data_IF_888069539752
#
_entry.id   IF_888069539752
#
_cell.length_a   1.000
_cell.length_b   1.000
_cell.length_c   1.000
_cell.angle_alpha   90.00
_cell.angle_beta   90.00
_cell.angle_gamma   90.00
#
_symmetry.space_group_name_H-M   'P 1'
#
loop_
_entity.id
_entity.type
_entity.pdbx_description
1 polymer ?
#
# COMPACT_ATOMS: atom_id res chain seq x y z
N UNK A 1 -2.26 7.81 -35.31
CA UNK A 1 -3.02 7.09 -34.19
C UNK A 1 -2.40 6.06 -33.10
N UNK A 2 -1.86 6.66 -32.13
CA UNK A 2 -0.76 6.39 -31.26
C UNK A 2 -1.32 5.11 -30.52
N UNK A 3 -1.23 4.04 -30.15
CA UNK A 3 -1.50 3.05 -29.05
C UNK A 3 -1.03 3.47 -28.20
N UNK A 4 -1.65 3.73 -27.44
CA UNK A 4 -1.87 3.98 -25.54
C UNK A 4 -1.12 2.75 -25.23
N UNK A 5 -0.02 2.14 -24.72
CA UNK A 5 0.49 0.44 -23.75
C UNK A 5 -0.10 1.47 -22.62
N UNK A 6 -1.48 0.52 -22.16
CA UNK A 6 -1.89 -0.08 -20.90
C UNK A 6 -0.98 -1.12 -20.65
N UNK A 7 -0.22 -0.80 -20.19
CA UNK A 7 0.49 -1.62 -19.34
C UNK A 7 -0.30 -2.32 -17.87
N UNK A 8 -1.22 -3.26 -18.35
CA UNK A 8 -2.10 -3.73 -17.42
C UNK A 8 -1.52 -4.11 -15.86
N UNK A 9 -1.07 -3.43 -15.35
CA UNK A 9 -0.42 -3.97 -14.15
C UNK A 9 -1.07 -4.57 -13.71
N UNK A 10 -0.68 -6.34 -13.86
CA UNK A 10 -1.40 -7.37 -12.93
C UNK A 10 -1.69 -7.26 -11.15
N UNK A 11 -2.36 -7.44 -10.58
CA UNK A 11 -2.04 -7.23 -9.25
C UNK A 11 -1.42 -8.24 -8.20
N UNK A 12 0.17 -8.47 -7.94
CA UNK A 12 0.44 -9.46 -7.83
C UNK A 12 -0.04 -10.74 -6.61
N UNK A 13 -0.04 -12.09 -7.19
CA UNK A 13 -0.79 -13.44 -6.71
C UNK A 13 -1.29 -13.15 -5.14
N UNK A 14 -0.24 -12.71 -3.89
CA UNK A 14 -0.14 -12.40 -2.88
C UNK A 14 -1.31 -11.42 -2.79
N UNK A 15 -1.62 -10.37 -3.47
CA UNK A 15 -2.02 -9.18 -3.25
C UNK A 15 -3.75 -9.60 -3.72
N UNK A 16 -3.95 -10.76 -4.50
CA UNK A 16 -5.76 -10.66 -5.31
C UNK A 16 -6.34 -11.27 -4.54
N UNK A 17 -6.16 -11.59 -3.24
CA UNK A 17 -7.71 -11.92 -2.14
C UNK A 17 -8.07 -10.56 -1.74
N UNK A 18 -7.38 -9.34 -1.43
CA UNK A 18 -7.50 -8.55 -1.17
C UNK A 18 -8.23 -7.58 -2.22
N UNK A 19 -7.52 -7.55 -3.16
CA UNK A 19 -7.90 -7.25 -4.46
C UNK A 19 -9.50 -7.83 -4.85
N UNK A 20 -9.66 -8.68 -4.88
CA UNK A 20 -11.30 -9.45 -4.80
C UNK A 20 -11.97 -9.02 -3.81
N UNK A 21 -11.18 -8.38 -2.87
CA UNK A 21 -12.64 -8.29 -1.69
C UNK A 21 -13.08 -7.05 -1.83
N UNK A 22 -12.34 -6.13 -2.15
CA UNK A 22 -11.94 -4.68 -2.18
C UNK A 22 -13.10 -4.64 -3.61
N UNK A 23 -12.72 -5.26 -4.79
CA UNK A 23 -14.08 -4.90 -6.33
C UNK A 23 -15.37 -5.30 -5.47
N UNK A 24 -15.80 -6.25 -4.66
CA UNK A 24 -16.83 -7.02 -3.71
C UNK A 24 -17.49 -6.41 -3.21
N UNK A 25 -16.67 -5.30 -2.41
CA UNK A 25 -17.10 -3.82 -1.49
C UNK A 25 -17.65 -2.93 -2.43
N UNK A 26 -16.98 -2.59 -3.95
CA UNK A 26 -17.44 -1.34 -4.62
C UNK A 26 -18.37 -1.65 -5.28
N UNK A 27 -18.60 -3.33 -5.77
CA UNK A 27 -19.91 -3.67 -6.20
C UNK A 27 -21.15 -3.25 -5.27
N UNK A 28 -20.96 -3.58 -4.23
CA UNK A 28 -22.27 -3.49 -2.58
C UNK A 28 -22.56 -1.80 -2.58
N UNK A 29 -21.12 -1.17 -2.55
CA UNK A 29 -21.67 0.20 -2.41
C UNK A 29 -21.08 1.47 -3.27
N UNK A 30 -22.33 2.25 -3.39
CA UNK A 30 -22.65 2.72 -4.72
C UNK A 30 -21.28 3.96 -4.32
N UNK A 31 -21.24 4.59 -5.99
CA UNK A 31 -19.68 6.00 -5.83
C UNK A 31 -19.76 6.93 -4.98
N UNK A 32 -18.93 7.53 -4.11
CA UNK A 32 -18.92 8.75 -3.16
C UNK A 32 -18.17 8.56 -2.52
N UNK A 33 -18.49 9.42 -1.32
CA UNK A 33 -17.53 9.31 0.45
C UNK A 33 -17.97 8.54 0.97
N UNK A 34 -19.58 7.88 0.93
CA UNK A 34 -20.04 6.74 1.91
C UNK A 34 -19.14 5.19 1.39
N UNK A 35 -18.58 4.60 0.14
CA UNK A 35 -17.71 3.72 -0.28
C UNK A 35 -16.04 4.19 0.34
N UNK A 36 -15.90 5.06 0.17
CA UNK A 36 -14.31 5.48 0.39
C UNK A 36 -14.27 4.99 2.29
N UNK A 37 -15.68 5.58 3.09
CA UNK A 37 -15.61 5.15 4.02
C UNK A 37 -15.52 3.61 4.66
N UNK A 38 -16.93 2.97 4.09
CA UNK A 38 -16.85 1.48 4.07
C UNK A 38 -16.14 0.54 3.81
N UNK A 39 -15.43 0.80 2.56
CA UNK A 39 -13.96 0.24 1.67
C UNK A 39 -12.89 0.73 2.34
N UNK A 40 -12.44 1.77 3.28
CA UNK A 40 -11.50 2.25 3.50
C UNK A 40 -10.40 1.12 4.03
N UNK A 41 -10.79 0.07 4.80
CA UNK A 41 -9.88 -0.86 5.67
C UNK A 41 -9.25 -1.90 4.39
N UNK A 42 -10.56 -2.15 3.37
CA UNK A 42 -9.57 -3.20 2.46
C UNK A 42 -8.71 -2.17 1.48
N UNK A 43 -8.85 -0.97 1.17
CA UNK A 43 -7.70 -0.09 0.42
C UNK A 43 -7.06 -0.01 1.19
N UNK A 44 -6.84 0.33 2.57
CA UNK A 44 -5.71 0.74 3.26
C UNK A 44 -5.02 -1.08 3.25
N UNK A 45 -4.99 -2.12 2.97
CA UNK A 45 -4.79 -3.44 3.23
C UNK A 45 -4.13 -3.67 2.11
N UNK A 46 -4.74 -3.57 1.22
CA UNK A 46 -4.26 -3.85 -0.64
C UNK A 46 -3.16 -2.62 -1.13
N UNK A 47 -3.26 -1.36 -0.09
CA UNK A 47 -2.24 -0.33 -0.39
C UNK A 47 -1.17 -0.80 -0.20
N UNK A 48 -1.30 -1.31 1.35
CA UNK A 48 -0.27 -2.17 2.07
C UNK A 48 0.52 -3.41 1.66
N UNK A 49 -0.32 -4.21 1.05
CA UNK A 49 -0.06 -5.41 0.16
C UNK A 49 0.75 -4.77 -0.88
N UNK A 50 0.60 -4.07 -1.81
CA UNK A 50 1.67 -4.12 -3.01
C UNK A 50 2.50 -3.12 -2.61
N UNK A 51 2.54 -2.15 -1.71
CA UNK A 51 3.90 -1.70 -0.86
C UNK A 51 4.55 -2.57 -0.75
N UNK A 52 4.22 -3.68 -0.30
CA UNK A 52 5.20 -5.21 0.23
C UNK A 52 5.63 -5.91 -0.80
N UNK A 53 5.07 -5.67 -1.55
CA UNK A 53 5.72 -6.43 -2.84
C UNK A 53 6.65 -5.25 -3.51
N UNK A 54 6.82 -4.14 -3.71
CA UNK A 54 7.83 -3.45 -4.06
C UNK A 54 8.84 -3.39 -3.17
N UNK A 55 8.56 -2.88 -2.10
CA UNK A 55 9.70 -2.62 -1.09
C UNK A 55 9.21 -3.49 0.11
N UNK A 56 9.93 -4.95 0.52
CA UNK A 56 9.67 -5.88 1.09
C UNK A 56 10.78 -5.31 2.54
N UNK A 57 11.43 -5.33 2.33
CA UNK A 57 12.24 -4.32 3.58
C UNK A 57 12.04 -3.59 4.21
N UNK A 58 11.56 -2.38 3.49
CA UNK A 58 11.56 -1.10 4.28
C UNK A 58 9.41 -1.51 5.21
N UNK A 59 9.21 -2.27 4.24
CA UNK A 59 7.69 -2.25 4.50
C UNK A 59 7.84 -3.19 6.00
N UNK A 60 8.62 -4.10 6.24
CA UNK A 60 8.42 -5.08 6.68
C UNK A 60 9.22 -3.96 8.26
N UNK A 61 10.32 -3.68 8.15
CA UNK A 61 10.73 -2.41 8.95
C UNK A 61 9.80 -1.74 9.97
N UNK A 62 8.88 -0.98 8.78
CA UNK A 62 7.53 -0.02 9.52
C UNK A 62 6.71 -1.22 9.88
N UNK A 63 6.57 -2.31 9.56
CA UNK A 63 5.41 -3.13 10.69
C UNK A 63 5.97 -3.53 11.51
N UNK A 64 7.38 -3.66 11.99
CA UNK A 64 7.75 -4.23 12.95
C UNK A 64 8.25 -2.75 14.28
N UNK A 65 8.45 -1.74 13.63
CA UNK A 65 8.60 -1.02 14.34
C UNK A 65 7.37 -0.12 14.80
N UNK A 66 6.54 -0.33 13.81
CA UNK A 66 5.19 1.08 14.34
C UNK A 66 3.87 0.15 14.67
N UNK A 67 4.46 -1.23 14.93
CA UNK A 67 3.04 -1.76 15.28
C UNK A 67 2.74 -1.64 16.89
N UNK A 68 3.57 -1.06 17.71
CA UNK A 68 3.13 -0.49 18.83
C UNK A 68 3.51 0.99 19.66
N UNK A 69 2.80 1.59 20.80
CA UNK A 69 3.03 2.60 20.65
C UNK A 69 4.29 2.44 22.23
N UNK A 70 5.28 1.93 21.77
CA UNK A 70 6.73 1.61 22.66
C UNK A 70 7.35 3.24 22.99
N UNK A 71 8.62 2.49 23.81
CA UNK A 71 9.45 3.50 24.18
C UNK A 71 9.60 5.11 23.19
N UNK A 72 10.01 5.66 23.73
CA UNK A 72 10.34 7.18 22.87
C UNK A 72 11.21 7.08 21.55
N UNK A 73 12.65 5.75 21.85
CA UNK A 73 13.17 5.67 21.02
C UNK A 73 12.19 4.60 20.02
N UNK A 74 11.85 3.62 20.44
CA UNK A 74 11.13 2.66 19.58
C UNK A 74 9.90 3.67 18.52
N UNK A 75 9.46 4.85 18.99
CA UNK A 75 8.87 5.95 18.32
C UNK A 75 9.99 6.73 17.42
N UNK A 76 10.72 6.95 17.98
CA UNK A 76 11.64 7.95 16.58
C UNK A 76 12.59 6.78 15.69
N UNK A 77 12.47 5.22 15.80
CA UNK A 77 12.54 4.52 15.03
C UNK A 77 11.45 3.88 13.66
N UNK A 78 10.27 4.35 13.97
CA UNK A 78 9.36 3.59 13.56
C UNK A 78 9.25 4.96 12.93
N UNK A 79 9.78 6.32 12.75
CA UNK A 79 9.28 7.35 12.08
C UNK A 79 9.96 7.25 10.95
N UNK A 80 11.48 7.22 11.42
CA UNK A 80 12.92 6.11 10.33
C UNK A 80 13.09 5.62 9.58
N UNK A 81 12.15 4.56 9.88
CA UNK A 81 11.39 3.54 8.73
C UNK A 81 10.32 4.15 7.95
N UNK A 82 9.38 5.13 7.80
CA UNK A 82 8.37 5.73 7.12
C UNK A 82 9.04 6.26 6.79
N UNK A 83 10.22 7.54 6.64
CA UNK A 83 10.80 8.09 5.86
C UNK A 83 11.66 7.23 5.28
N UNK A 84 12.36 6.30 5.61
CA UNK A 84 13.12 5.43 4.42
C UNK A 84 12.16 4.82 3.39
N UNK A 85 10.82 4.04 3.50
CA UNK A 85 9.52 3.51 2.75
C UNK A 85 9.33 4.90 1.74
N UNK A 86 9.08 5.82 2.11
CA UNK A 86 8.61 6.87 1.16
C UNK A 86 9.63 7.84 0.52
N UNK A 87 11.51 7.28 0.75
CA UNK A 87 12.77 8.41 -0.12
C UNK A 87 12.64 6.68 -1.01
N UNK A 88 12.39 5.47 -0.66
CA UNK A 88 12.74 4.48 -1.73
C UNK A 88 11.71 4.08 -2.67
N UNK A 89 10.37 4.75 -2.61
CA UNK A 89 9.30 4.65 -3.26
C UNK A 89 9.93 5.91 -4.49
N UNK A 90 10.35 7.29 -3.93
CA UNK A 90 11.10 8.18 -4.79
C UNK A 90 12.39 7.67 -5.87
N UNK A 91 13.00 6.74 -4.95
CA UNK A 91 14.22 5.51 -5.74
C UNK A 91 14.05 5.77 -7.21
N UNK A 92 13.11 4.26 -6.97
CA UNK A 92 12.12 3.84 -8.34
C UNK A 92 11.66 4.42 -9.48
N UNK A 93 11.51 5.88 -9.18
CA UNK A 93 11.07 6.88 -9.55
C UNK A 93 12.09 7.57 -10.30
N UNK A 94 13.44 7.36 -9.82
CA UNK A 94 14.41 8.22 -10.53
C UNK A 94 15.55 7.35 -11.30
N UNK A 95 15.17 6.59 -11.41
CA UNK A 95 15.86 5.67 -12.92
C UNK A 95 15.61 5.46 -14.04
N UNK A 96 14.24 6.21 -13.78
CA UNK A 96 13.91 6.51 -15.28
C UNK A 96 14.64 7.79 -15.91
#
# INVERSE_FOLDING_TARGET
>A
MSRAHGESLTVPIRCERLHAALRQCHSRVPAGPPREAACRHLNRSLAGCLVAEVCPEESDAVRTLCSSGGTGLRRSQCHQAQLSLLLDDKRYRLVE
#
